data_IF_980043909018
#
_entry.id   IF_980043909018
#
_cell.length_a   1.000
_cell.length_b   1.000
_cell.length_c   1.000
_cell.angle_alpha   90.00
_cell.angle_beta   90.00
_cell.angle_gamma   90.00
#
_symmetry.space_group_name_H-M   'P 1'
#
loop_
_entity.id
_entity.type
_entity.pdbx_description
1 polymer ?
#
# COMPACT_ATOMS: atom_id res chain seq x y z
N UNK A 1 -25.95 12.53 13.67
CA UNK A 1 -25.42 12.50 13.28
C UNK A 1 -24.93 13.50 12.51
N UNK A 2 -23.47 14.62 12.69
CA UNK A 2 -23.30 15.66 12.29
C UNK A 2 -22.92 15.50 10.91
N UNK A 3 -22.86 16.84 10.01
CA UNK A 3 -22.82 16.99 9.00
C UNK A 3 -21.37 16.91 8.42
N UNK A 4 -20.11 16.54 8.97
CA UNK A 4 -19.47 15.85 8.93
C UNK A 4 -19.04 14.68 8.74
N UNK A 5 -19.72 14.12 9.62
CA UNK A 5 -19.50 12.57 9.50
C UNK A 5 -20.49 12.31 8.69
N UNK A 6 -21.62 12.93 7.73
CA UNK A 6 -21.82 12.80 7.14
C UNK A 6 -20.89 12.83 5.52
N UNK A 7 -19.76 13.75 5.51
CA UNK A 7 -19.47 14.09 4.19
C UNK A 7 -18.31 12.92 4.52
N UNK A 8 -17.67 12.50 5.84
CA UNK A 8 -16.85 11.30 5.75
C UNK A 8 -17.01 9.44 5.28
N UNK A 9 -18.44 9.69 5.98
CA UNK A 9 -19.15 8.52 5.55
C UNK A 9 -19.32 8.23 3.90
N UNK A 10 -19.54 9.15 3.03
CA UNK A 10 -19.46 9.40 1.53
C UNK A 10 -18.77 8.99 1.40
N UNK A 11 -16.88 9.18 1.36
CA UNK A 11 -15.40 9.03 1.17
C UNK A 11 -15.53 7.18 0.83
N UNK A 12 -15.22 6.64 -0.29
CA UNK A 12 -14.38 5.92 -0.65
C UNK A 12 -13.40 5.45 -0.15
N UNK A 13 -12.61 6.27 0.37
CA UNK A 13 -11.17 6.14 1.53
C UNK A 13 -11.63 5.47 2.51
N UNK A 14 -10.73 4.89 3.54
CA UNK A 14 -11.08 4.49 4.74
C UNK A 14 -10.16 5.36 5.34
N UNK A 15 -11.45 6.09 6.52
CA UNK A 15 -10.69 6.97 7.87
C UNK A 15 -11.13 6.72 9.02
N UNK A 16 -10.00 7.10 9.90
CA UNK A 16 -10.16 6.92 11.17
C UNK A 16 -9.22 7.87 12.11
N UNK A 17 -9.87 8.36 13.58
CA UNK A 17 -9.17 9.24 14.29
C UNK A 17 -9.03 8.25 15.46
N UNK A 18 -7.65 8.40 15.82
CA UNK A 18 -7.36 7.38 16.77
C UNK A 18 -6.58 8.69 18.19
N UNK A 19 -7.14 8.25 19.39
CA UNK A 19 -6.37 8.89 20.34
C UNK A 19 -5.01 8.50 20.40
N UNK A 20 -3.69 10.12 20.15
CA UNK A 20 -2.30 9.18 20.46
C UNK A 20 -1.76 8.78 21.41
N UNK A 21 -2.27 8.47 22.67
CA UNK A 21 -1.77 8.56 24.10
C UNK A 21 -2.38 6.97 24.61
N UNK A 22 -3.78 6.88 24.09
CA UNK A 22 -4.85 5.31 24.39
C UNK A 22 -4.89 4.93 23.22
N UNK A 23 -4.34 4.64 21.95
CA UNK A 23 -4.87 4.05 20.44
C UNK A 23 -6.29 3.99 20.43
N UNK A 24 -7.08 4.36 21.45
CA UNK A 24 -8.63 4.27 20.98
C UNK A 24 -8.52 4.76 19.76
N UNK A 25 -9.63 4.36 19.40
CA UNK A 25 -10.69 4.60 18.28
C UNK A 25 -11.68 5.46 18.54
N UNK A 26 -11.50 6.75 18.13
CA UNK A 26 -12.35 7.67 18.64
C UNK A 26 -13.78 7.85 17.07
N UNK A 27 -13.30 7.61 15.93
CA UNK A 27 -13.91 7.48 14.79
C UNK A 27 -13.42 6.58 13.87
N UNK A 28 -14.93 6.20 13.03
CA UNK A 28 -14.31 5.50 12.06
C UNK A 28 -15.45 5.47 10.85
N UNK A 29 -15.23 5.94 9.19
CA UNK A 29 -16.16 5.80 8.40
C UNK A 29 -17.15 4.71 8.21
N UNK A 30 -17.73 4.74 7.08
CA UNK A 30 -18.92 3.46 7.29
C UNK A 30 -17.53 2.70 5.96
N UNK A 31 -16.93 3.44 5.04
CA UNK A 31 -15.63 2.52 4.40
C UNK A 31 -14.83 1.30 5.12
N UNK A 32 -14.43 2.79 6.17
CA UNK A 32 -13.39 1.54 7.27
C UNK A 32 -14.54 -0.13 7.77
N UNK A 33 -15.90 0.64 8.22
CA UNK A 33 -16.54 0.04 9.28
C UNK A 33 -16.67 -1.28 7.73
N UNK A 34 -16.87 -1.69 6.91
CA UNK A 34 -17.19 -2.60 5.97
C UNK A 34 -16.06 -3.19 5.58
N UNK A 35 -15.02 -2.46 5.49
CA UNK A 35 -13.74 -3.15 4.99
C UNK A 35 -13.22 -4.00 6.17
N UNK A 36 -13.31 -3.53 7.15
CA UNK A 36 -12.64 -4.84 8.40
C UNK A 36 -13.96 -5.39 9.39
N UNK A 37 -14.88 -5.22 8.84
CA UNK A 37 -16.46 -5.80 9.20
C UNK A 37 -16.53 -5.60 10.83
N UNK A 38 -16.26 -4.21 10.94
CA UNK A 38 -16.44 -4.02 12.26
C UNK A 38 -17.83 -3.73 12.81
N UNK A 39 -18.53 -4.19 13.81
CA UNK A 39 -19.93 -4.14 14.33
C UNK A 39 -20.14 -2.41 14.56
N UNK A 40 -21.16 -1.72 14.41
CA UNK A 40 -22.32 -0.48 15.09
C UNK A 40 -20.95 -0.52 16.34
N UNK A 41 -20.43 0.90 17.00
CA UNK A 41 -20.17 0.74 18.17
C UNK A 41 -19.01 -0.06 18.70
N UNK A 42 -18.34 -0.06 17.83
CA UNK A 42 -17.34 -1.23 18.50
C UNK A 42 -16.41 0.00 19.18
N UNK A 43 -15.72 -0.40 20.41
CA UNK A 43 -14.42 0.09 20.88
C UNK A 43 -13.68 -0.55 21.29
N UNK A 44 -12.33 0.11 20.94
CA UNK A 44 -11.44 -0.70 21.08
C UNK A 44 -10.19 -0.08 20.44
N UNK A 45 -8.55 -0.71 20.37
CA UNK A 45 -7.82 -0.37 20.23
C UNK A 45 -7.75 0.09 18.65
N UNK A 46 -7.16 0.91 18.22
CA UNK A 46 -6.36 0.95 16.36
C UNK A 46 -5.62 -0.47 16.19
N UNK A 47 -5.21 -0.75 16.92
CA UNK A 47 -3.72 -1.88 16.75
C UNK A 47 -4.65 -3.00 17.20
N UNK A 48 -5.53 -3.12 17.90
CA UNK A 48 -6.42 -4.63 17.87
C UNK A 48 -7.27 -4.95 16.50
N UNK A 49 -8.28 -3.73 15.99
CA UNK A 49 -9.11 -4.21 15.18
C UNK A 49 -8.63 -3.57 14.08
N UNK A 50 -7.61 -2.63 13.88
CA UNK A 50 -7.12 -2.94 12.29
C UNK A 50 -5.83 -3.72 12.00
N UNK A 51 -5.12 -4.02 12.85
CA UNK A 51 -3.82 -5.03 12.85
C UNK A 51 -4.20 -6.50 13.07
N UNK A 52 -5.56 -6.77 14.34
CA UNK A 52 -5.32 -8.11 14.93
C UNK A 52 -4.28 -8.24 15.98
N UNK A 53 -3.82 -7.13 16.64
CA UNK A 53 -2.83 -7.33 17.72
C UNK A 53 -3.07 -6.96 19.03
N UNK A 54 -2.19 -7.51 19.73
CA UNK A 54 -2.37 -7.37 21.30
C UNK A 54 -1.39 -5.90 21.97
N UNK A 55 -0.96 -5.52 21.06
CA UNK A 55 -0.27 -4.24 21.75
C UNK A 55 0.33 -2.76 20.56
N UNK A 56 0.34 -2.07 21.14
CA UNK A 56 0.70 -1.17 19.78
C UNK A 56 1.74 -1.87 18.72
N UNK A 57 1.13 -0.97 17.58
CA UNK A 57 2.06 -2.11 16.10
C UNK A 57 3.47 -0.87 16.38
N UNK A 58 4.73 -2.21 15.89
CA UNK A 58 6.11 -1.84 15.89
C UNK A 58 6.40 -0.55 14.86
N UNK A 59 5.62 -0.11 13.98
CA UNK A 59 5.54 0.60 12.57
C UNK A 59 4.26 1.98 12.84
N UNK A 60 4.25 1.91 14.26
CA UNK A 60 2.95 2.92 14.68
C UNK A 60 3.69 4.19 13.94
N UNK A 61 3.35 5.32 13.38
CA UNK A 61 3.34 6.74 12.74
C UNK A 61 3.64 7.71 14.13
N UNK A 62 2.96 7.54 15.02
CA UNK A 62 2.60 8.20 16.73
C UNK A 62 3.78 9.21 16.69
N UNK A 63 4.65 8.26 16.83
CA UNK A 63 6.66 9.05 16.78
C UNK A 63 7.02 10.04 15.70
N UNK A 64 6.12 10.08 14.12
CA UNK A 64 6.94 10.41 13.10
C UNK A 64 6.14 11.73 12.79
N UNK A 65 4.92 11.81 13.79
CA UNK A 65 4.36 12.68 13.29
C UNK A 65 4.34 14.22 13.41
N UNK A 66 4.33 15.21 12.94
CA UNK A 66 4.51 16.25 13.22
C UNK A 66 3.52 17.93 13.17
N UNK A 67 3.47 18.35 13.77
CA UNK A 67 2.28 19.69 14.21
C UNK A 67 1.57 20.11 12.34
N UNK A 68 2.85 20.67 12.13
CA UNK A 68 2.09 21.13 10.54
C UNK A 68 2.76 19.97 9.07
N UNK A 69 2.70 18.75 9.48
CA UNK A 69 2.85 18.02 8.15
C UNK A 69 1.64 17.02 8.37
N UNK A 70 2.03 16.08 6.73
CA UNK A 70 1.37 14.95 6.47
C UNK A 70 2.36 13.89 6.24
N UNK A 71 2.32 12.38 6.56
CA UNK A 71 3.29 11.22 6.85
C UNK A 71 2.31 10.57 6.23
N UNK A 72 3.26 10.53 4.85
CA UNK A 72 2.14 9.43 3.08
C UNK A 72 3.60 8.07 3.46
N UNK A 73 2.95 7.31 3.90
CA UNK A 73 3.33 5.97 2.98
C UNK A 73 2.67 4.59 2.90
N UNK A 74 3.46 3.70 2.16
CA UNK A 74 2.32 2.70 1.84
C UNK A 74 2.86 1.33 2.90
N UNK A 75 1.50 0.80 2.98
CA UNK A 75 1.49 -0.31 3.85
C UNK A 75 0.16 -1.69 3.22
N UNK A 76 1.04 -3.06 3.48
CA UNK A 76 0.79 -4.10 3.32
C UNK A 76 -0.17 -4.62 4.43
N UNK A 77 -1.55 -4.50 4.36
CA UNK A 77 -2.45 -4.87 5.69
C UNK A 77 -2.86 -6.56 5.77
N UNK A 78 -2.43 -7.37 6.34
CA UNK A 78 -1.91 -8.37 6.38
C UNK A 78 -3.75 -9.26 6.75
N UNK A 79 -4.08 -8.50 7.50
CA UNK A 79 -5.52 -8.89 7.93
C UNK A 79 -6.61 -8.77 6.49
N UNK A 80 -6.60 -7.76 6.09
CA UNK A 80 -7.55 -7.64 4.91
C UNK A 80 -6.76 -8.11 3.89
N UNK A 81 -5.64 -8.38 3.74
CA UNK A 81 -4.89 -8.34 2.65
C UNK A 81 -4.96 -7.90 1.45
N UNK A 82 -4.71 -6.52 1.94
CA UNK A 82 -4.34 -5.20 0.79
C UNK A 82 -3.31 -4.28 0.81
N UNK A 83 -3.53 -3.82 -0.01
CA UNK A 83 -2.07 -2.96 0.28
C UNK A 83 -2.88 -1.21 0.06
N UNK A 84 -2.49 -0.67 0.91
CA UNK A 84 -3.38 0.81 1.22
C UNK A 84 -1.55 1.95 1.09
N UNK A 85 -2.22 3.56 0.43
CA UNK A 85 -1.47 4.36 0.82
C UNK A 85 -2.11 5.27 2.00
N UNK A 86 -1.33 4.96 3.05
CA UNK A 86 -1.63 5.68 4.10
C UNK A 86 -0.86 7.16 4.32
N UNK A 87 -2.01 8.35 4.83
CA UNK A 87 -1.87 9.60 4.95
C UNK A 87 -2.16 10.13 6.34
N UNK A 88 -1.50 10.32 7.38
CA UNK A 88 -1.36 10.23 8.54
C UNK A 88 -1.31 11.88 8.82
N UNK A 89 -2.00 12.26 10.04
CA UNK A 89 -2.18 13.67 10.76
C UNK A 89 -2.14 14.09 11.92
N UNK A 90 -1.41 14.94 12.64
CA UNK A 90 -2.13 15.32 13.88
C UNK A 90 -3.35 16.19 13.89
N UNK A 91 -3.92 16.37 14.21
CA UNK A 91 -5.02 17.34 14.90
C UNK A 91 -5.24 17.44 16.41
N UNK A 92 -5.91 18.31 16.98
CA UNK A 92 -6.59 18.64 18.21
C UNK A 92 -7.86 18.43 18.33
N UNK A 93 -8.57 17.15 18.93
CA UNK A 93 -10.17 17.23 19.22
C UNK A 93 -10.25 16.87 20.28
N UNK A 94 -11.22 18.01 20.77
CA UNK A 94 -11.68 18.17 22.70
C UNK A 94 -10.57 17.92 23.44
N UNK A 95 -9.61 18.88 23.29
CA UNK A 95 -8.42 19.02 24.20
C UNK A 95 -7.49 17.85 23.97
N UNK A 96 -7.19 16.85 22.83
CA UNK A 96 -6.40 15.76 23.13
C UNK A 96 -5.88 15.77 21.81
N UNK A 97 -4.50 15.62 21.82
CA UNK A 97 -3.85 15.33 20.38
C UNK A 97 -4.20 13.65 19.53
N UNK A 98 -5.50 13.67 18.72
CA UNK A 98 -5.52 12.50 18.08
C UNK A 98 -4.74 12.79 16.59
N UNK A 99 -4.45 11.20 15.89
CA UNK A 99 -3.79 11.03 14.55
C UNK A 99 -5.13 10.40 13.99
N UNK A 100 -5.52 11.27 12.80
CA UNK A 100 -6.32 11.13 11.80
C UNK A 100 -5.55 10.88 10.62
N UNK A 101 -5.91 9.40 10.12
CA UNK A 101 -5.53 8.16 8.99
C UNK A 101 -6.41 8.28 8.16
N UNK A 102 -6.38 8.63 6.85
CA UNK A 102 -6.54 8.60 5.78
C UNK A 102 -6.13 7.34 4.84
N UNK A 103 -6.76 5.98 4.36
CA UNK A 103 -6.38 5.19 3.92
C UNK A 103 -6.95 4.91 2.23
N UNK A 104 -5.84 4.84 1.02
CA UNK A 104 -6.69 4.73 -0.10
C UNK A 104 -5.95 3.81 -0.65
N UNK A 105 -6.75 2.78 -0.95
CA UNK A 105 -6.42 0.85 -1.42
C UNK A 105 -6.13 1.33 -2.87
N UNK A 106 -4.68 0.64 -2.79
CA UNK A 106 -4.10 0.53 -4.14
C UNK A 106 -3.43 -0.69 -4.29
N UNK A 107 -4.65 -1.30 -4.00
CA UNK A 107 -4.03 -3.16 -4.32
C UNK A 107 -4.19 -3.38 -5.60
N UNK A 108 -4.85 -2.79 -6.62
CA UNK A 108 -4.77 -2.85 -8.22
C UNK A 108 -4.08 -2.25 -8.56
N UNK A 109 -3.07 -1.09 -8.09
CA UNK A 109 -2.45 -0.07 -9.06
C UNK A 109 -0.90 -1.38 -8.59
N UNK A 110 -0.86 -1.72 -7.53
CA UNK A 110 0.21 -2.63 -6.97
C UNK A 110 0.70 -4.15 -7.59
N UNK A 111 -0.60 -4.64 -8.11
CA UNK A 111 -0.97 -5.69 -8.71
C UNK A 111 -0.59 -5.30 -10.40
N UNK A 112 -1.40 -4.46 -10.95
CA UNK A 112 -0.43 -4.13 -12.42
C UNK A 112 0.85 -3.78 -12.27
N UNK A 113 1.22 -2.73 -11.28
CA UNK A 113 2.52 -2.48 -11.85
C UNK A 113 3.45 -3.58 -11.45
N UNK A 114 3.19 -4.38 -10.42
CA UNK A 114 4.05 -5.44 -10.63
C UNK A 114 3.77 -7.16 -11.74
N UNK A 115 2.61 -6.72 -12.40
CA UNK A 115 2.85 -7.60 -13.61
C UNK A 115 3.14 -6.81 -14.75
N UNK A 116 3.43 -5.65 -14.87
CA UNK A 116 4.12 -4.80 -16.21
C UNK A 116 5.48 -5.15 -15.70
N UNK A 117 6.11 -5.07 -14.59
CA UNK A 117 7.35 -5.37 -14.31
C UNK A 117 7.77 -6.54 -14.54
N UNK A 118 7.16 -7.47 -14.16
CA UNK A 118 7.26 -9.19 -14.82
C UNK A 118 7.44 -9.08 -16.23
N UNK A 119 6.45 -8.29 -17.38
CA UNK A 119 6.40 -8.42 -18.89
C UNK A 119 7.71 -8.24 -19.25
N UNK A 120 7.87 -6.85 -19.04
CA UNK A 120 9.12 -6.11 -19.38
C UNK A 120 10.31 -6.88 -19.12
N UNK A 121 10.79 -7.55 -18.30
CA UNK A 121 11.84 -8.45 -17.63
C UNK A 121 11.82 -9.30 -18.25
N UNK A 122 10.26 -10.49 -18.93
CA UNK A 122 10.67 -11.44 -19.86
C UNK A 122 10.74 -10.95 -21.28
N UNK A 123 10.26 -9.62 -21.71
CA UNK A 123 10.30 -8.93 -23.27
C UNK A 123 11.89 -8.49 -23.40
N UNK A 124 12.76 -8.50 -21.77
CA UNK A 124 14.42 -7.78 -22.09
C UNK A 124 15.05 -9.45 -22.44
N UNK A 125 14.34 -10.48 -21.54
CA UNK A 125 15.39 -11.58 -21.51
C UNK A 125 14.85 -12.22 -23.05
N UNK A 126 13.99 -12.41 -23.62
CA UNK A 126 13.52 -12.84 -25.14
C UNK A 126 14.43 -12.03 -26.33
N UNK A 127 14.37 -10.91 -26.00
CA UNK A 127 15.28 -10.05 -26.45
C UNK A 127 17.40 -10.32 -26.43
N UNK A 128 16.90 -10.58 -25.36
CA UNK A 128 18.88 -10.71 -24.83
C UNK A 128 18.88 -12.14 -25.74
N UNK A 129 18.14 -13.43 -25.56
CA UNK A 129 18.37 -14.20 -25.94
C UNK A 129 18.27 -14.39 -28.00
N UNK A 130 17.51 -13.65 -28.39
CA UNK A 130 17.14 -13.48 -29.90
C UNK A 130 18.55 -12.64 -30.49
N UNK A 131 19.42 -12.02 -29.89
CA UNK A 131 20.62 -10.89 -30.04
C UNK A 131 21.33 -12.09 -30.02
N UNK A 132 21.64 -12.94 -28.58
CA UNK A 132 22.92 -14.21 -29.36
C UNK A 132 22.71 -14.98 -30.00
N UNK A 133 21.12 -15.53 -30.96
CA UNK A 133 21.09 -16.47 -31.43
C UNK A 133 21.46 -15.21 -32.89
N UNK A 134 21.37 -14.70 -33.28
CA UNK A 134 21.26 -13.49 -34.27
C UNK A 134 23.05 -13.63 -34.38
N UNK A 135 23.97 -13.84 -33.57
CA UNK A 135 25.15 -13.45 -33.54
C UNK A 135 25.85 -14.33 -33.77
N UNK A 136 25.25 -15.57 -33.31
CA UNK A 136 25.80 -17.35 -33.50
C UNK A 136 26.10 -17.48 -35.09
N UNK A 137 24.44 -17.08 -35.56
CA UNK A 137 24.37 -17.25 -37.19
C UNK A 137 24.92 -16.32 -37.49
N UNK A 138 25.83 -15.53 -37.47
CA UNK A 138 26.38 -14.46 -38.49
C UNK A 138 27.91 -15.01 -38.48
N UNK A 139 28.40 -15.90 -37.02
CA UNK A 139 29.91 -16.28 -37.32
C UNK A 139 29.77 -17.58 -37.95
N UNK A 140 28.72 -18.29 -38.57
CA UNK A 140 28.49 -19.62 -39.77
C UNK A 140 29.02 -19.46 -40.80
N UNK A 141 28.81 -18.34 -41.54
CA UNK A 141 29.16 -18.46 -42.40
C UNK A 141 30.66 -18.10 -42.92
N UNK A 142 31.47 -17.65 -41.96
CA UNK A 142 32.91 -17.83 -41.84
C UNK A 142 33.34 -18.92 -41.45
N UNK A 143 32.82 -19.84 -40.65
CA UNK A 143 33.36 -21.42 -41.03
C UNK A 143 32.94 -22.45 -41.84
N UNK A 144 32.09 -21.65 -43.03
CA UNK A 144 31.85 -22.59 -43.97
C UNK A 144 32.86 -22.53 -45.34
N UNK A 145 33.48 -20.94 -45.59
CA UNK A 145 34.02 -20.21 -46.17
C UNK A 145 35.56 -20.90 -45.94
N UNK A 146 36.30 -21.13 -44.85
CA UNK A 146 37.43 -21.88 -44.80
C UNK A 146 37.10 -23.19 -44.50
N UNK A 147 36.11 -23.89 -44.70
CA UNK A 147 36.08 -25.50 -44.64
C UNK A 147 35.92 -25.88 -45.85
N UNK A 148 35.33 -25.04 -46.83
CA UNK A 148 35.41 -24.93 -48.63
C UNK A 148 37.06 -24.16 -49.14
N UNK A 149 37.85 -23.85 -48.51
CA UNK A 149 39.01 -23.33 -49.12
C UNK A 149 40.14 -23.99 -48.64
N UNK A 150 39.73 -25.41 -48.18
CA UNK A 150 40.84 -26.61 -47.73
C UNK A 150 40.74 -27.81 -48.27
#
# INVERSE_FOLDING_TARGET
>A
MNMHEKILDNLQELVYIADMETYELLYYNRALAEEFHIPQRLHGKCYEILQGRRAPCPFCTNGKLSQDGCYVWKFYNQLVGRHFLLSDSICEFNGRQVRTEIASDITEHVLLQEQLDKNLSLQNFINHCARKLYRQDADLPFLIDDVLAA
#
